data_IF_354189392209
#
_entry.id   IF_354189392209
#
_cell.length_a   1.000
_cell.length_b   1.000
_cell.length_c   1.000
_cell.angle_alpha   90.00
_cell.angle_beta   90.00
_cell.angle_gamma   90.00
#
_symmetry.space_group_name_H-M   'P 1'
#
loop_
_entity.id
_entity.type
_entity.pdbx_description
1 polymer ?
#
# COMPACT_ATOMS: atom_id res chain seq x y z
N UNK A 1 31.68 -23.07 -26.92
CA UNK A 1 30.66 -22.10 -26.41
C UNK A 1 29.66 -20.98 -26.66
N UNK A 2 28.46 -21.56 -27.20
CA UNK A 2 27.98 -20.72 -28.04
C UNK A 2 26.33 -20.30 -27.37
N UNK A 3 26.33 -18.96 -26.58
CA UNK A 3 25.67 -18.57 -25.92
C UNK A 3 24.57 -17.99 -27.16
N UNK A 4 23.98 -18.22 -27.70
CA UNK A 4 22.35 -17.91 -28.58
C UNK A 4 21.40 -17.82 -27.51
N UNK A 5 22.00 -16.64 -26.30
CA UNK A 5 19.97 -16.05 -26.29
C UNK A 5 19.59 -15.46 -26.96
N UNK A 6 18.92 -15.96 -27.60
CA UNK A 6 17.61 -15.13 -28.66
C UNK A 6 16.91 -14.93 -27.85
N UNK A 7 16.50 -13.73 -27.58
CA UNK A 7 15.92 -13.05 -26.57
C UNK A 7 14.50 -12.87 -27.94
N UNK A 8 14.13 -13.46 -28.05
CA UNK A 8 12.66 -13.11 -29.65
C UNK A 8 12.01 -11.79 -28.10
N UNK A 9 12.38 -10.39 -28.47
CA UNK A 9 12.12 -9.68 -28.13
C UNK A 9 10.16 -9.57 -28.09
N UNK A 10 9.34 -9.98 -26.95
CA UNK A 10 8.36 -10.14 -26.18
C UNK A 10 7.63 -8.93 -26.56
N UNK A 11 7.90 -7.73 -27.12
CA UNK A 11 7.59 -6.11 -27.23
C UNK A 11 6.91 -6.32 -28.91
N UNK A 12 5.78 -6.15 -29.14
CA UNK A 12 4.48 -5.58 -29.81
C UNK A 12 5.15 -4.51 -30.49
N UNK A 13 5.21 -4.20 -32.10
CA UNK A 13 5.65 -3.13 -32.91
C UNK A 13 5.07 -1.75 -32.57
N UNK A 14 3.57 -2.44 -32.11
CA UNK A 14 2.26 -1.00 -31.77
C UNK A 14 3.27 -0.38 -30.03
N UNK A 15 4.04 -0.85 -29.28
CA UNK A 15 5.19 -0.82 -28.29
C UNK A 15 6.05 0.80 -28.02
N UNK A 16 6.01 2.10 -28.07
CA UNK A 16 6.66 2.88 -27.75
C UNK A 16 7.17 3.46 -26.40
N UNK A 17 8.08 2.57 -25.55
CA UNK A 17 8.45 3.03 -24.30
C UNK A 17 9.60 3.82 -24.38
N UNK A 18 10.04 4.67 -25.54
CA UNK A 18 11.14 5.72 -25.74
C UNK A 18 10.18 6.89 -24.46
N UNK A 19 9.23 7.33 -24.59
CA UNK A 19 9.02 8.18 -23.78
C UNK A 19 8.40 7.91 -22.25
N UNK A 20 9.51 7.03 -21.99
CA UNK A 20 9.21 6.11 -20.10
C UNK A 20 9.96 7.15 -19.48
N UNK A 21 9.42 7.44 -18.30
CA UNK A 21 9.94 8.33 -17.15
C UNK A 21 9.74 7.42 -15.88
N UNK A 22 11.19 7.22 -16.20
CA UNK A 22 11.17 6.39 -14.17
C UNK A 22 10.73 7.18 -13.25
N UNK A 23 10.19 6.51 -12.18
CA UNK A 23 9.29 7.11 -11.39
C UNK A 23 7.88 8.02 -11.59
N UNK A 24 8.01 7.78 -12.65
CA UNK A 24 6.22 8.97 -13.05
C UNK A 24 5.09 9.25 -11.73
N UNK A 25 4.85 7.86 -11.10
CA UNK A 25 3.90 7.64 -9.96
C UNK A 25 4.68 7.13 -8.91
N UNK A 26 5.60 7.43 -8.51
CA UNK A 26 6.01 7.17 -7.03
C UNK A 26 6.46 7.84 -6.32
N UNK A 27 6.06 9.30 -6.10
CA UNK A 27 5.40 10.63 -5.25
C UNK A 27 4.31 9.89 -4.99
N UNK A 28 3.37 9.24 -5.41
CA UNK A 28 1.95 9.44 -5.37
C UNK A 28 2.07 8.22 -4.67
N UNK A 29 2.51 7.01 -4.57
CA UNK A 29 2.62 5.98 -3.66
C UNK A 29 3.06 6.47 -1.99
N UNK A 30 3.24 7.59 -2.07
CA UNK A 30 3.90 8.12 -0.60
C UNK A 30 2.74 8.60 -0.05
N UNK A 31 2.02 8.94 -0.38
CA UNK A 31 0.75 10.03 0.16
C UNK A 31 -0.49 9.12 0.53
N UNK A 32 -0.79 7.79 -0.71
CA UNK A 32 -1.86 6.82 -1.38
C UNK A 32 -1.87 5.63 0.07
N UNK A 33 -0.44 5.31 -0.19
CA UNK A 33 -0.48 4.25 0.75
C UNK A 33 0.08 4.32 2.00
N UNK A 34 -0.75 4.81 2.74
CA UNK A 34 0.53 4.31 4.59
C UNK A 34 -0.14 3.34 4.96
N UNK A 35 0.85 1.95 4.69
CA UNK A 35 1.08 1.37 5.10
C UNK A 35 1.99 1.04 6.50
N UNK A 36 0.98 0.30 7.38
CA UNK A 36 1.65 0.78 8.91
C UNK A 36 1.65 -1.24 9.30
N UNK A 37 2.69 -1.49 9.31
CA UNK A 37 3.08 -2.67 9.72
C UNK A 37 2.90 -2.98 11.15
N UNK A 38 2.58 -4.02 12.03
CA UNK A 38 2.12 -4.52 13.00
C UNK A 38 3.53 -5.35 13.77
N UNK A 39 3.33 -5.27 14.59
CA UNK A 39 4.79 -6.04 15.54
C UNK A 39 4.12 -7.59 15.57
N UNK A 40 5.05 -8.54 15.88
CA UNK A 40 4.80 -9.97 15.57
C UNK A 40 3.85 -10.50 16.48
N UNK A 41 3.44 -10.00 17.67
CA UNK A 41 2.78 -10.41 18.50
C UNK A 41 1.14 -9.94 18.33
N UNK A 42 1.21 -8.72 17.73
CA UNK A 42 -0.38 -8.29 17.38
C UNK A 42 -0.58 -8.89 15.79
N UNK A 43 -0.21 -9.13 15.33
CA UNK A 43 -0.25 -9.90 13.39
C UNK A 43 -0.60 -11.49 14.25
N UNK A 44 0.02 -11.79 15.47
CA UNK A 44 -0.60 -13.32 15.47
C UNK A 44 -2.15 -13.67 16.42
N UNK A 45 -2.22 -12.37 16.79
CA UNK A 45 -3.89 -11.98 17.63
C UNK A 45 -4.78 -12.02 16.92
N UNK A 46 -3.93 -10.91 15.53
CA UNK A 46 -5.56 -9.99 14.24
C UNK A 46 -5.11 -10.90 13.45
N UNK A 47 -6.14 -11.42 12.45
CA UNK A 47 -5.64 -12.23 11.69
C UNK A 47 -5.92 -11.21 10.03
N UNK A 48 -6.37 -9.80 10.24
CA UNK A 48 -6.77 -8.76 9.11
C UNK A 48 -6.72 -7.50 10.05
N UNK A 49 -7.03 -6.18 8.48
CA UNK A 49 -7.21 -5.60 9.00
C UNK A 49 -8.29 -4.70 9.63
N UNK A 50 -9.73 -5.99 9.65
CA UNK A 50 -10.93 -5.22 10.19
C UNK A 50 -11.13 -5.71 11.66
N UNK A 51 -10.40 -6.87 11.78
CA UNK A 51 -10.10 -7.46 12.93
C UNK A 51 -9.55 -6.46 13.79
N UNK A 52 -8.49 -5.95 13.91
CA UNK A 52 -7.99 -4.72 14.13
C UNK A 52 -8.63 -3.37 14.06
N UNK A 53 -9.15 -2.74 13.24
CA UNK A 53 -10.29 -1.57 13.34
C UNK A 53 -11.73 -1.51 14.14
N UNK A 54 -11.80 -2.74 14.16
CA UNK A 54 -13.16 -3.44 14.94
C UNK A 54 -12.57 -2.94 16.23
N UNK A 55 -11.74 -3.51 16.84
CA UNK A 55 -11.02 -3.45 18.51
C UNK A 55 -10.85 -2.04 18.47
N UNK A 56 -9.54 -1.59 17.76
CA UNK A 56 -9.55 0.12 17.87
C UNK A 56 -10.79 0.63 17.77
N UNK A 57 -11.88 0.42 16.99
CA UNK A 57 -13.36 1.18 17.27
C UNK A 57 -14.07 1.05 18.46
N UNK A 58 -13.84 -0.30 19.16
CA UNK A 58 -14.62 -0.78 20.54
C UNK A 58 -13.76 -0.01 21.34
N UNK A 59 -12.34 0.01 21.48
CA UNK A 59 -11.89 0.63 22.58
C UNK A 59 -12.18 2.66 22.14
N UNK A 60 -12.02 3.35 21.04
CA UNK A 60 -12.72 4.73 21.26
C UNK A 60 -14.21 4.54 21.75
N UNK A 61 -14.77 3.60 21.70
CA UNK A 61 -16.34 3.78 22.24
C UNK A 61 -16.02 3.44 23.70
N UNK A 62 -15.25 2.93 24.28
CA UNK A 62 -15.46 2.46 25.96
C UNK A 62 -14.75 3.22 26.16
N UNK A 63 -13.65 4.22 25.37
CA UNK A 63 -13.17 5.79 26.40
C UNK A 63 -14.04 6.88 26.57
N UNK A 64 -15.08 7.14 25.59
CA UNK A 64 -15.90 7.79 25.72
C UNK A 64 -15.64 9.14 24.70
N UNK A 65 -14.80 8.82 24.06
CA UNK A 65 -14.05 10.01 23.25
C UNK A 65 -15.09 10.17 22.19
N UNK A 66 -15.81 10.65 22.20
CA UNK A 66 -16.68 10.94 21.39
C UNK A 66 -15.96 11.96 20.55
N UNK A 67 -15.83 11.66 19.11
CA UNK A 67 -15.17 12.87 18.00
C UNK A 67 -14.59 14.11 18.55
N UNK A 68 -13.83 14.34 19.11
CA UNK A 68 -13.49 15.63 19.56
C UNK A 68 -12.37 15.82 18.39
N UNK A 69 -11.74 15.29 17.45
CA UNK A 69 -10.67 16.01 16.58
C UNK A 69 -11.16 15.63 14.90
N UNK A 70 -12.47 14.82 14.50
CA UNK A 70 -12.74 14.60 13.23
C UNK A 70 -13.26 16.03 12.42
N UNK A 71 -12.97 17.25 12.99
CA UNK A 71 -13.52 18.39 12.59
C UNK A 71 -12.09 19.05 11.81
N UNK A 72 -11.48 18.54 11.89
CA UNK A 72 -10.16 20.14 11.91
C UNK A 72 -9.29 19.24 10.81
N UNK A 73 -9.44 17.82 9.48
CA UNK A 73 -9.10 17.51 8.47
C UNK A 73 -10.04 17.59 7.21
N UNK A 74 -10.57 18.69 6.73
CA UNK A 74 -11.11 19.17 6.07
C UNK A 74 -11.02 20.34 5.32
#
# INVERSE_FOLDING_TARGET
>A
MSNNLDQEDDMLDEYDFSKGVRGKYASQFKDVSRLVSLDPDVKAVFPDSEAVNEALRGLIKARGVAAHELKKAS
#
